data_IF_154520475463
#
_entry.id   IF_154520475463
#
_cell.length_a   1.000
_cell.length_b   1.000
_cell.length_c   1.000
_cell.angle_alpha   90.00
_cell.angle_beta   90.00
_cell.angle_gamma   90.00
#
_symmetry.space_group_name_H-M   'P 1'
#
loop_
_entity.id
_entity.type
_entity.pdbx_description
1 polymer ?
#
# COMPACT_ATOMS: atom_id res chain seq x y z
N UNK A 1 2.75 -0.94 -18.08
CA UNK A 1 3.74 -1.91 -18.93
C UNK A 1 4.59 -2.35 -18.03
N UNK A 2 4.51 -1.63 -16.31
CA UNK A 2 5.85 -2.46 -15.70
C UNK A 2 5.48 -3.57 -15.33
N UNK A 3 4.94 -3.78 -14.77
CA UNK A 3 3.89 -4.75 -14.24
C UNK A 3 3.82 -6.74 -14.59
N UNK A 4 3.71 -6.34 -16.11
CA UNK A 4 3.77 -6.88 -16.98
C UNK A 4 5.08 -7.37 -17.53
N UNK A 5 5.68 -6.45 -17.86
CA UNK A 5 7.69 -7.17 -18.13
C UNK A 5 8.26 -7.71 -16.95
N UNK A 6 7.53 -7.42 -15.80
CA UNK A 6 8.18 -8.32 -15.07
C UNK A 6 8.01 -9.20 -14.95
N UNK A 7 6.53 -9.86 -15.03
CA UNK A 7 6.06 -10.98 -14.95
C UNK A 7 6.63 -11.85 -16.13
N UNK A 8 6.44 -11.04 -17.34
CA UNK A 8 6.82 -12.29 -18.02
C UNK A 8 8.87 -12.62 -17.81
N UNK A 9 9.40 -11.74 -17.47
CA UNK A 9 10.68 -12.38 -17.37
C UNK A 9 10.53 -13.30 -16.15
N UNK A 10 9.63 -13.27 -14.88
CA UNK A 10 10.12 -14.54 -14.18
C UNK A 10 9.20 -15.66 -14.74
N UNK A 11 7.96 -15.76 -15.81
CA UNK A 11 8.05 -16.57 -16.55
C UNK A 11 8.89 -17.07 -17.75
N UNK A 12 9.37 -16.48 -18.29
CA UNK A 12 10.52 -16.96 -19.29
C UNK A 12 11.61 -17.58 -18.38
N UNK A 13 11.85 -17.65 -16.87
CA UNK A 13 13.01 -17.93 -16.25
C UNK A 13 12.20 -20.03 -15.78
N UNK A 14 10.53 -19.83 -15.84
CA UNK A 14 10.14 -20.71 -15.20
C UNK A 14 8.99 -21.69 -15.94
N UNK A 15 9.15 -22.79 -16.52
CA UNK A 15 8.80 -23.34 -17.61
C UNK A 15 7.69 -24.31 -17.01
N UNK A 16 6.30 -23.64 -17.54
CA UNK A 16 5.24 -24.84 -17.33
C UNK A 16 3.86 -23.35 -16.62
N UNK A 17 2.84 -23.69 -18.17
CA UNK A 17 2.05 -22.67 -17.35
C UNK A 17 0.90 -23.69 -17.11
N UNK A 18 0.41 -22.47 -15.71
CA UNK A 18 -0.81 -23.22 -14.76
C UNK A 18 -1.72 -22.37 -14.65
N UNK A 19 -3.40 -22.95 -14.19
CA UNK A 19 -4.64 -21.92 -14.41
C UNK A 19 -3.72 -20.82 -13.30
N UNK A 20 -3.29 -20.69 -12.41
CA UNK A 20 -2.91 -20.04 -11.42
C UNK A 20 -2.36 -18.41 -12.33
N UNK A 21 -1.69 -18.83 -13.11
CA UNK A 21 -1.26 -17.96 -13.90
C UNK A 21 -1.82 -17.03 -14.74
N UNK A 22 -2.96 -17.11 -15.35
CA UNK A 22 -3.83 -16.96 -16.02
C UNK A 22 -4.62 -15.52 -15.08
N UNK A 23 -4.86 -15.97 -13.58
CA UNK A 23 -5.19 -15.37 -12.61
C UNK A 23 -4.07 -13.85 -12.52
N UNK A 24 -2.81 -14.72 -12.70
CA UNK A 24 -1.82 -13.35 -11.99
C UNK A 24 -1.68 -12.35 -13.52
N UNK A 25 -1.60 -12.67 -14.65
CA UNK A 25 -1.43 -11.90 -15.43
C UNK A 25 -2.39 -11.40 -15.98
N UNK A 26 -3.97 -11.78 -15.12
CA UNK A 26 -4.93 -10.78 -15.46
C UNK A 26 -4.82 -9.71 -14.79
N UNK A 27 -5.07 -10.37 -13.30
CA UNK A 27 -4.32 -8.98 -12.16
C UNK A 27 -3.75 -7.88 -12.44
N UNK A 28 -2.19 -8.64 -12.66
CA UNK A 28 -1.45 -7.57 -13.19
C UNK A 28 -1.51 -6.59 -14.69
N UNK A 29 -2.22 -6.84 -15.46
CA UNK A 29 -3.17 -6.40 -16.35
C UNK A 29 -4.36 -5.27 -15.85
N UNK A 30 -5.35 -5.55 -15.11
CA UNK A 30 -5.82 -4.77 -14.23
C UNK A 30 -5.24 -4.03 -13.15
N UNK A 31 -4.47 -3.97 -12.79
CA UNK A 31 -3.48 -3.43 -11.65
C UNK A 31 -2.76 -2.42 -12.43
N UNK A 32 -2.71 -2.63 -13.59
CA UNK A 32 -1.75 -1.17 -14.88
C UNK A 32 -2.34 -1.04 -15.46
N UNK A 33 -3.70 -1.37 -15.75
CA UNK A 33 -4.92 -0.27 -16.28
C UNK A 33 -5.62 0.72 -15.39
N UNK A 34 -5.31 0.37 -14.06
CA UNK A 34 -6.06 0.64 -12.83
C UNK A 34 -4.85 2.66 -12.59
N UNK A 35 -3.77 2.44 -13.70
CA UNK A 35 -3.13 3.46 -12.69
C UNK A 35 -3.32 4.53 -13.29
N UNK A 36 -4.65 4.98 -13.84
CA UNK A 36 -5.46 6.27 -13.88
C UNK A 36 -6.13 6.56 -12.61
N UNK A 37 -6.83 5.39 -11.86
CA UNK A 37 -7.15 5.57 -10.71
C UNK A 37 -6.15 5.94 -9.48
N UNK A 38 -5.00 5.21 -9.38
CA UNK A 38 -3.12 5.27 -8.93
C UNK A 38 -2.82 6.97 -8.89
N UNK A 39 -3.10 7.24 -10.19
CA UNK A 39 -2.31 8.29 -10.36
C UNK A 39 -3.58 9.48 -9.84
N UNK A 40 -4.61 9.41 -9.70
CA UNK A 40 -6.00 10.41 -9.56
C UNK A 40 -5.72 10.63 -8.15
N UNK A 41 -5.25 9.23 -7.13
CA UNK A 41 -4.82 9.67 -6.10
C UNK A 41 -3.73 10.17 -5.61
N UNK A 42 -2.91 10.26 -6.31
CA UNK A 42 -1.23 11.13 -6.16
C UNK A 42 -1.74 12.66 -6.03
N UNK A 43 -2.38 12.92 -6.80
CA UNK A 43 -3.42 14.12 -7.03
C UNK A 43 -4.32 14.35 -5.85
N UNK A 44 -4.95 13.33 -5.04
CA UNK A 44 -6.11 13.87 -4.46
C UNK A 44 -5.03 13.53 -3.14
N UNK A 45 -3.89 13.30 -2.99
CA UNK A 45 -3.42 13.17 -1.70
C UNK A 45 -2.75 14.60 -1.44
N UNK A 46 -2.91 16.06 -0.50
CA UNK A 46 -2.37 16.92 -0.46
C UNK A 46 -1.16 16.75 0.38
N UNK A 47 -0.45 17.75 1.01
CA UNK A 47 0.88 17.35 1.19
C UNK A 47 0.77 16.73 2.97
N UNK A 48 0.94 15.84 3.13
CA UNK A 48 0.89 14.76 3.74
C UNK A 48 1.50 15.20 5.14
N UNK A 49 1.16 16.76 5.80
CA UNK A 49 1.62 17.20 6.44
C UNK A 49 1.47 16.51 8.10
N UNK A 50 1.86 15.36 8.03
CA UNK A 50 1.10 14.60 9.15
C UNK A 50 -0.29 13.98 9.33
N UNK A 51 -1.22 13.77 8.20
CA UNK A 51 -2.53 14.26 8.35
C UNK A 51 -2.78 12.46 7.79
N UNK A 52 -3.97 12.02 8.42
CA UNK A 52 -4.20 10.77 8.02
C UNK A 52 -5.14 11.14 6.95
N UNK A 53 -5.54 10.74 5.43
CA UNK A 53 -6.35 10.99 4.24
C UNK A 53 -6.79 9.81 4.22
N UNK A 54 -8.16 9.58 4.38
CA UNK A 54 -9.41 8.72 3.86
C UNK A 54 -9.47 8.56 2.28
N UNK A 55 -9.00 7.17 1.71
CA UNK A 55 -9.22 7.17 0.45
C UNK A 55 -10.74 6.31 -0.05
N UNK A 56 -11.09 5.54 1.02
CA UNK A 56 -12.35 5.15 0.60
C UNK A 56 -12.90 4.66 2.14
N UNK A 57 -13.96 4.11 2.46
CA UNK A 57 -14.70 3.51 3.52
C UNK A 57 -13.49 2.79 4.57
N UNK A 58 -12.50 1.67 3.82
CA UNK A 58 -11.91 1.01 4.45
C UNK A 58 -10.50 1.37 4.22
N UNK A 59 -10.08 1.99 3.83
CA UNK A 59 -8.86 2.43 3.27
C UNK A 59 -8.26 3.96 3.53
N UNK A 60 -7.35 3.75 4.54
CA UNK A 60 -6.44 5.60 4.61
C UNK A 60 -4.92 5.29 4.23
N UNK A 61 -4.97 6.22 4.11
CA UNK A 61 -3.12 6.98 3.90
C UNK A 61 -2.92 7.95 5.40
N UNK A 62 -1.58 7.77 5.94
CA UNK A 62 -1.30 8.05 7.17
C UNK A 62 0.19 8.35 6.35
N UNK A 63 0.43 9.71 6.08
CA UNK A 63 1.58 10.37 5.45
C UNK A 63 2.06 10.98 6.59
N UNK A 64 3.54 10.85 7.02
CA UNK A 64 4.56 10.99 8.12
C UNK A 64 5.99 11.48 7.07
N UNK A 65 6.42 12.92 8.05
CA UNK A 65 7.65 13.46 7.58
C UNK A 65 8.59 12.86 8.62
N UNK A 66 8.88 12.06 8.24
CA UNK A 66 10.56 11.35 8.28
C UNK A 66 11.48 12.21 7.54
N UNK A 67 12.47 12.57 8.29
CA UNK A 67 13.46 13.77 7.92
C UNK A 67 14.58 13.05 8.63
N UNK A 68 15.54 12.03 7.74
CA UNK A 68 16.87 12.01 7.29
C UNK A 68 16.95 10.91 9.10
N UNK A 69 16.34 9.85 9.52
CA UNK A 69 16.64 9.51 10.06
C UNK A 69 16.57 9.76 11.72
N UNK A 70 15.71 10.90 11.42
CA UNK A 70 15.19 11.09 13.44
C UNK A 70 13.53 10.55 13.24
N UNK A 71 13.82 10.37 14.23
CA UNK A 71 11.89 9.96 14.33
C UNK A 71 10.75 10.97 14.10
N UNK A 72 9.85 10.86 13.87
CA UNK A 72 8.79 11.93 13.53
C UNK A 72 8.52 12.77 15.01
N UNK A 73 7.83 14.11 14.32
CA UNK A 73 7.40 14.90 15.71
C UNK A 73 6.14 14.08 16.44
N UNK A 74 6.64 14.03 17.60
CA UNK A 74 6.17 12.94 18.54
C UNK A 74 4.55 12.99 18.11
N UNK A 75 3.83 14.13 18.24
CA UNK A 75 2.60 14.58 18.62
C UNK A 75 1.69 14.57 17.40
N UNK A 76 2.52 14.16 16.36
CA UNK A 76 1.63 14.03 15.26
C UNK A 76 0.95 12.54 14.83
N UNK A 77 1.91 11.29 15.24
CA UNK A 77 1.59 10.22 15.78
C UNK A 77 0.37 9.88 16.71
N UNK A 78 0.74 10.57 18.18
CA UNK A 78 -0.05 10.48 18.94
C UNK A 78 -1.26 11.23 18.54
N UNK A 79 -1.71 12.02 17.47
CA UNK A 79 -3.09 12.90 16.95
C UNK A 79 -3.73 11.91 16.51
N UNK A 80 -2.63 11.24 15.04
CA UNK A 80 -3.16 10.36 14.64
C UNK A 80 -3.43 8.52 15.20
N UNK A 81 -2.91 8.42 15.95
CA UNK A 81 -3.30 7.40 16.81
C UNK A 81 -4.33 7.37 17.75
N UNK A 82 -4.73 8.91 18.24
CA UNK A 82 -6.06 9.54 18.99
C UNK A 82 -7.29 9.13 17.72
N UNK A 83 -7.23 9.73 16.91
CA UNK A 83 -8.17 9.46 15.66
C UNK A 83 -9.00 8.10 15.02
N UNK A 84 -7.80 7.15 15.44
CA UNK A 84 -7.74 5.95 14.62
C UNK A 84 -8.48 5.05 16.02
N UNK A 85 -7.88 5.67 17.23
CA UNK A 85 -8.84 4.48 18.23
C UNK A 85 -10.20 5.06 18.48
N UNK A 86 -10.59 6.14 18.22
CA UNK A 86 -11.95 7.03 18.40
C UNK A 86 -12.70 6.76 17.36
N UNK A 87 -12.27 7.01 16.50
CA UNK A 87 -13.34 6.52 15.15
C UNK A 87 -12.81 5.10 14.48
N UNK A 88 -12.32 3.68 14.48
CA UNK A 88 -12.28 2.56 14.60
C UNK A 88 -12.53 1.70 15.72
N UNK A 89 -12.03 2.31 16.77
CA UNK A 89 -12.15 1.52 18.31
C UNK A 89 -11.10 0.28 18.32
N UNK A 90 -10.15 1.09 17.92
CA UNK A 90 -9.20 -0.48 17.11
C UNK A 90 -9.07 -1.59 16.16
N UNK A 91 -9.97 -0.96 15.64
CA UNK A 91 -10.12 -2.33 14.33
C UNK A 91 -9.59 -1.40 13.26
N UNK A 92 -8.13 -1.32 13.26
CA UNK A 92 -7.40 -0.75 12.06
C UNK A 92 -5.98 -1.25 12.20
N UNK A 93 -5.68 -1.80 11.31
CA UNK A 93 -4.18 -2.72 11.14
C UNK A 93 -3.52 -1.34 9.53
N UNK A 94 -1.89 -0.79 10.38
CA UNK A 94 -1.32 0.13 10.14
C UNK A 94 -0.12 -1.07 9.07
N UNK A 95 -0.27 -0.64 7.66
CA UNK A 95 0.80 -1.35 6.89
C UNK A 95 1.71 -0.28 6.46
N UNK A 96 3.29 -0.57 7.52
CA UNK A 96 3.95 0.45 7.39
C UNK A 96 4.79 0.35 5.77
N UNK A 97 4.80 1.19 4.69
CA UNK A 97 5.03 0.95 3.68
C UNK A 97 6.25 2.14 3.35
N UNK A 98 7.12 3.04 5.12
CA UNK A 98 7.86 3.70 4.66
C UNK A 98 9.07 3.41 4.26
N UNK A 99 9.40 2.23 4.53
CA UNK A 99 10.59 1.61 4.34
C UNK A 99 11.65 1.08 5.63
N UNK A 100 12.70 1.26 5.72
CA UNK A 100 13.09 0.89 7.37
C UNK A 100 13.29 2.07 8.13
N UNK A 101 12.51 2.99 8.15
CA UNK A 101 12.11 3.89 9.30
C UNK A 101 10.89 2.95 10.23
N UNK A 102 11.26 3.11 11.52
CA UNK A 102 10.37 2.38 12.31
C UNK A 102 9.98 3.40 13.81
N UNK A 103 9.22 3.32 14.20
CA UNK A 103 8.57 3.95 15.32
C UNK A 103 8.36 3.38 16.60
N UNK A 104 7.63 3.69 17.79
CA UNK A 104 7.03 3.21 18.56
C UNK A 104 5.94 2.63 18.44
N UNK A 105 5.71 1.68 17.96
CA UNK A 105 4.18 0.84 17.54
C UNK A 105 3.15 0.22 18.73
N UNK A 106 3.95 0.84 20.57
CA UNK A 106 2.89 0.70 21.38
C UNK A 106 1.68 1.87 21.37
N UNK A 107 2.09 2.94 20.08
CA UNK A 107 1.37 3.85 20.14
C UNK A 107 0.01 3.89 19.04
N UNK A 108 0.13 2.43 19.00
CA UNK A 108 -1.15 2.29 17.94
C UNK A 108 -1.60 0.74 18.61
N UNK A 109 -0.92 0.56 19.77
CA UNK A 109 -1.43 -1.06 20.42
C UNK A 109 -0.44 -2.27 19.83
N UNK A 110 0.57 -1.87 18.97
CA UNK A 110 1.24 -2.67 18.51
C UNK A 110 0.39 -3.67 17.00
N UNK A 111 -0.58 -2.25 16.78
CA UNK A 111 -0.96 -3.06 15.30
C UNK A 111 -0.37 -2.52 13.83
N UNK A 112 1.03 -2.97 13.81
CA UNK A 112 1.33 -2.17 12.63
C UNK A 112 2.49 -3.67 11.82
N UNK A 113 1.94 -3.21 10.69
CA UNK A 113 3.25 -4.81 10.03
C UNK A 113 3.87 -3.53 9.08
N UNK A 114 5.21 -4.39 9.19
CA UNK A 114 6.65 -3.63 8.38
C UNK A 114 6.66 -4.12 6.94
N UNK A 115 6.74 -3.22 6.36
CA UNK A 115 6.44 -3.58 4.55
C UNK A 115 7.85 -2.95 3.92
N UNK A 116 9.22 -3.06 3.83
CA UNK A 116 9.87 -3.28 3.52
C UNK A 116 10.16 -3.13 2.00
N UNK A 117 10.14 -1.57 0.66
CA UNK A 117 10.33 -1.88 -0.89
C UNK A 117 11.40 -1.87 -0.85
N UNK A 118 12.44 -2.77 -1.74
CA UNK A 118 13.92 -2.65 -2.04
C UNK A 118 14.20 -1.29 -2.99
N UNK A 119 15.46 -0.60 -3.21
CA UNK A 119 15.65 0.60 -3.88
C UNK A 119 14.91 -0.19 -5.23
N UNK A 120 14.25 0.51 -5.76
CA UNK A 120 13.57 0.50 -7.27
C UNK A 120 12.51 -0.13 -6.97
N UNK A 121 11.35 -0.59 -8.39
CA UNK A 121 9.88 -0.69 -8.29
C UNK A 121 10.05 -1.94 -7.63
N UNK A 122 8.65 -2.25 -7.03
CA UNK A 122 8.71 -3.76 -5.99
C UNK A 122 8.36 -4.48 -7.46
N UNK A 123 8.83 -6.04 -7.17
CA UNK A 123 8.42 -7.29 -7.31
C UNK A 123 7.35 -7.79 -7.82
N UNK A 124 5.85 -8.16 -8.75
CA UNK A 124 5.05 -8.46 -8.54
C UNK A 124 4.47 -9.35 -7.82
N UNK A 125 5.38 -10.31 -6.83
CA UNK A 125 5.28 -11.10 -6.01
C UNK A 125 5.01 -10.82 -4.71
N UNK A 126 5.66 -9.73 -4.78
CA UNK A 126 5.53 -8.41 -3.46
C UNK A 126 4.07 -8.25 -3.05
N UNK A 127 4.21 -7.32 -4.46
CA UNK A 127 2.27 -6.63 -4.40
C UNK A 127 1.52 -7.54 -4.05
N UNK A 128 2.01 -8.32 -4.67
CA UNK A 128 0.37 -9.94 -4.34
C UNK A 128 0.05 -10.06 -3.40
N UNK A 129 1.47 -10.00 -2.35
CA UNK A 129 1.09 -10.65 -0.84
C UNK A 129 1.20 -9.54 0.01
N UNK A 130 1.32 -8.35 -0.63
CA UNK A 130 0.78 -7.11 0.41
C UNK A 130 -0.58 -7.01 0.30
N UNK A 131 -1.03 -6.86 -1.11
CA UNK A 131 -2.77 -7.14 -1.47
C UNK A 131 -3.48 -7.89 -0.78
N UNK A 132 -3.00 -9.16 -1.16
CA UNK A 132 -3.32 -10.18 0.37
C UNK A 132 -3.84 -10.37 1.54
N UNK A 133 -2.87 -9.61 2.09
CA UNK A 133 -2.61 -9.17 3.44
C UNK A 133 -3.78 -8.22 3.81
N UNK A 134 -3.80 -7.67 2.79
CA UNK A 134 -4.67 -6.21 3.27
C UNK A 134 -6.37 -7.05 3.10
N UNK A 135 -6.84 -7.74 1.81
CA UNK A 135 -7.85 -8.72 1.92
C UNK A 135 -8.22 -9.03 3.03
N UNK A 136 -7.34 -10.04 3.54
CA UNK A 136 -7.46 -11.05 4.56
C UNK A 136 -7.73 -10.11 5.53
N UNK A 137 -6.87 -9.53 6.29
CA UNK A 137 -7.40 -8.51 7.17
C UNK A 137 -9.21 -7.78 6.81
N UNK A 138 -9.18 -7.27 6.38
CA UNK A 138 -10.27 -6.54 5.51
C UNK A 138 -11.48 -7.28 5.49
N UNK A 139 -11.40 -9.11 5.43
CA UNK A 139 -12.29 -9.66 5.10
C UNK A 139 -12.13 -10.43 6.53
N UNK A 140 -11.89 -10.26 7.65
CA UNK A 140 -12.03 -11.01 9.06
C UNK A 140 -12.96 -10.42 9.43
N UNK A 141 -13.54 -8.97 9.65
CA UNK A 141 -14.62 -7.96 10.01
C UNK A 141 -14.60 -7.06 8.96
N UNK A 142 -15.82 -6.71 9.01
CA UNK A 142 -16.47 -5.59 8.57
C UNK A 142 -16.02 -4.06 8.81
N UNK A 143 -16.09 -4.17 10.08
CA UNK A 143 -15.58 -2.68 11.00
C UNK A 143 -13.65 -2.81 10.73
N UNK A 144 -13.00 -3.50 10.51
CA UNK A 144 -11.76 -3.51 9.87
C UNK A 144 -11.49 -2.60 8.60
N UNK A 145 -10.60 -1.64 9.24
CA UNK A 145 -9.77 -0.37 8.26
C UNK A 145 -8.09 -0.47 7.85
N UNK A 146 -7.86 -0.50 6.51
CA UNK A 146 -6.46 -0.69 6.44
C UNK A 146 -5.72 0.91 6.87
N UNK A 147 -4.89 0.52 7.19
CA UNK A 147 -3.97 2.09 7.24
C UNK A 147 -2.45 1.82 6.66
N UNK A 148 -2.29 2.85 4.99
CA UNK A 148 -1.23 2.41 4.30
C UNK A 148 -0.45 3.93 5.01
N UNK A 149 0.44 3.39 5.88
CA UNK A 149 1.58 4.58 6.47
C UNK A 149 2.97 4.77 5.11
N UNK A 150 2.99 6.09 4.82
CA UNK A 150 4.13 6.56 3.90
C UNK A 150 5.26 7.65 4.40
N UNK A 151 6.67 7.50 3.76
CA UNK A 151 7.25 8.67 4.20
C UNK A 151 6.82 9.87 3.36
N UNK A 152 6.33 11.21 3.72
CA UNK A 152 6.11 12.11 2.53
C UNK A 152 7.21 12.76 2.48
N UNK A 153 8.34 13.13 2.70
CA UNK A 153 9.97 13.80 2.63
C UNK A 153 10.87 12.72 1.43
N UNK A 154 9.88 12.88 0.37
CA UNK A 154 10.85 11.91 -0.93
C UNK A 154 11.55 12.66 -1.78
N UNK A 155 12.49 12.97 -1.79
CA UNK A 155 13.69 14.28 -2.43
C UNK A 155 12.98 14.20 -4.08
N UNK A 156 12.60 15.34 -4.83
CA UNK A 156 12.05 15.27 -6.06
C UNK A 156 13.48 14.53 -7.09
N UNK A 157 14.71 14.78 -6.56
CA UNK A 157 15.69 13.99 -7.55
C UNK A 157 16.04 12.46 -7.27
N UNK A 158 15.22 12.01 -5.51
CA UNK A 158 14.98 10.49 -6.06
C UNK A 158 13.84 10.24 -6.58
N UNK A 159 12.78 10.72 -6.46
CA UNK A 159 11.61 10.60 -7.53
C UNK A 159 11.98 10.34 -9.20
N UNK A 160 12.98 11.31 -9.91
CA UNK A 160 13.74 11.02 -10.88
C UNK A 160 14.18 9.82 -11.12
N UNK A 161 14.96 9.21 -10.09
CA UNK A 161 15.75 7.75 -10.12
C UNK A 161 14.90 6.85 -9.62
N UNK A 162 13.62 6.71 -9.92
CA UNK A 162 12.55 5.83 -9.64
C UNK A 162 12.86 4.96 -8.11
N UNK A 163 13.21 5.41 -7.05
CA UNK A 163 13.26 5.25 -5.91
C UNK A 163 11.27 5.67 -5.59
N UNK A 164 10.62 4.84 -5.53
CA UNK A 164 9.26 5.07 -5.09
C UNK A 164 8.95 5.79 -4.12
N UNK A 165 8.62 7.18 -4.27
CA UNK A 165 7.54 8.19 -3.19
C UNK A 165 6.93 7.07 -2.08
N UNK A 166 6.79 7.70 -1.17
CA UNK A 166 5.80 7.18 -0.39
C UNK A 166 4.26 6.89 -0.89
N UNK A 167 4.11 9.06 -1.44
CA UNK A 167 2.98 8.46 -2.21
C UNK A 167 2.67 7.54 -3.39
N UNK A 168 3.75 7.06 -4.28
CA UNK A 168 3.69 6.10 -5.30
C UNK A 168 3.75 4.51 -4.51
N UNK A 169 4.33 4.21 -3.14
CA UNK A 169 4.10 3.30 -2.91
C UNK A 169 2.57 2.84 -2.35
N UNK A 170 1.89 4.26 -1.89
CA UNK A 170 0.17 4.19 -1.76
C UNK A 170 -0.33 4.25 -2.65
N UNK A 171 0.11 4.51 -3.87
CA UNK A 171 -1.02 4.51 -4.79
C UNK A 171 -0.92 3.25 -5.31
N UNK A 172 0.31 2.60 -5.59
CA UNK A 172 0.26 0.99 -6.12
C UNK A 172 0.27 0.10 -5.51
N UNK A 173 -0.59 0.60 -4.39
CA UNK A 173 -0.89 -0.84 -3.22
C UNK A 173 -2.31 -0.61 -3.65
N UNK A 174 -2.80 0.35 -3.53
CA UNK A 174 -3.89 0.47 -3.58
C UNK A 174 -4.94 0.17 -5.21
N UNK A 175 -4.35 0.76 -5.93
CA UNK A 175 -4.55 0.13 -7.39
C UNK A 175 -4.31 -1.07 -7.48
N UNK A 176 -3.21 -1.94 -6.96
CA UNK A 176 -3.45 -3.30 -7.11
C UNK A 176 -4.26 -3.51 -6.19
N UNK A 177 -4.58 -3.41 -5.05
CA UNK A 177 -5.51 -4.01 -4.04
C UNK A 177 -7.34 -4.21 -4.63
N UNK A 178 -7.66 -3.21 -5.28
CA UNK A 178 -8.91 -3.17 -5.57
C UNK A 178 -9.51 -3.55 -7.02
N UNK A 179 -7.62 -3.72 -8.08
CA UNK A 179 -7.93 -4.80 -8.94
C UNK A 179 -8.07 -5.88 -8.71
N UNK A 180 -7.33 -6.73 -7.63
CA UNK A 180 -7.55 -7.77 -7.43
C UNK A 180 -8.87 -7.85 -6.30
N UNK A 181 -9.25 -6.92 -5.95
CA UNK A 181 -10.54 -6.80 -5.28
C UNK A 181 -11.97 -7.78 -6.02
N UNK A 182 -12.06 -6.72 -7.25
CA UNK A 182 -13.04 -6.60 -7.94
C UNK A 182 -12.95 -8.18 -8.45
N UNK A 183 -11.84 -8.32 -9.05
CA UNK A 183 -11.48 -10.13 -9.63
C UNK A 183 -11.85 -10.87 -8.94
N UNK A 184 -11.89 -10.79 -7.63
CA UNK A 184 -12.19 -12.21 -6.36
C UNK A 184 -13.46 -12.23 -6.04
N UNK A 185 -14.22 -11.22 -6.46
CA UNK A 185 -15.57 -10.74 -5.79
C UNK A 185 -16.31 -11.00 -7.17
N UNK A 186 -15.86 -11.18 -8.51
CA UNK A 186 -16.36 -11.58 -10.04
C UNK A 186 -16.86 -12.82 -10.03
N UNK A 187 -15.71 -13.73 -10.13
CA UNK A 187 -15.09 -15.32 -9.57
C UNK A 187 -16.19 -15.61 -8.36
N UNK A 188 -17.17 -15.00 -7.40
CA UNK A 188 -17.95 -15.25 -6.06
C UNK A 188 -19.57 -15.46 -7.14
N UNK A 189 -19.25 -15.14 -8.17
CA UNK A 189 -20.44 -14.60 -8.67
C UNK A 189 -20.89 -15.74 -9.95
N UNK A 190 -19.77 -17.06 -10.13
CA UNK A 190 -20.12 -17.99 -10.89
C UNK A 190 -19.75 -19.39 -10.05
#
# INVERSE_FOLDING_TARGET
QYLLSQYTQIQNGRGGKSSSEGVIVWSLQACNNRLDDAIAMLDLIPVLEDELVRMDDRLSILGFPWMHGQPPMNKSLESAAALLRDENSGNYLIWNLSGEDKFDYAKFGDQVLDWVFDEGPPGVSFLLKLCHTIRYWLRLDPKHVCVLLVNELEDVDLSRKMLLSGKARAAMTYGCYHALSEYFDDQRMF
#
